data_IF_236202537186
#
_entry.id   IF_236202537186
#
_cell.length_a   1.000
_cell.length_b   1.000
_cell.length_c   1.000
_cell.angle_alpha   90.00
_cell.angle_beta   90.00
_cell.angle_gamma   90.00
#
_symmetry.space_group_name_H-M   'P 1'
#
loop_
_entity.id
_entity.type
_entity.pdbx_description
1 polymer ?
#
# COMPACT_ATOMS: atom_id res chain seq x y z
N UNK A 1 20.78 -15.62 -8.95
CA UNK A 1 19.46 -14.95 -9.69
C UNK A 1 19.36 -13.67 -8.94
N UNK A 2 19.35 -12.04 -9.76
CA UNK A 2 19.12 -10.60 -8.78
C UNK A 2 17.29 -11.54 -8.87
N UNK A 3 17.06 -11.43 -7.60
CA UNK A 3 15.41 -11.16 -7.17
C UNK A 3 15.34 -9.41 -7.13
N UNK A 4 14.40 -9.40 -8.20
CA UNK A 4 13.77 -7.82 -7.61
C UNK A 4 12.61 -8.05 -6.81
N UNK A 5 12.97 -7.01 -5.67
CA UNK A 5 11.63 -6.52 -4.59
C UNK A 5 10.93 -6.15 -5.33
N UNK A 6 9.44 -5.85 -4.51
CA UNK A 6 8.18 -5.59 -4.83
C UNK A 6 7.15 -4.87 -4.01
N UNK A 7 6.16 -4.93 -3.94
CA UNK A 7 5.31 -4.69 -2.99
C UNK A 7 3.50 -5.21 -3.76
N UNK A 8 3.22 -5.68 -2.69
CA UNK A 8 1.78 -6.04 -3.02
C UNK A 8 0.99 -5.01 -1.83
N UNK A 9 0.02 -4.28 -2.65
CA UNK A 9 -0.42 -2.99 -2.42
C UNK A 9 -2.13 -4.09 -2.54
N UNK A 10 -2.77 -3.24 -1.37
CA UNK A 10 -4.18 -3.79 -1.16
C UNK A 10 -5.01 -3.13 -0.20
N UNK A 11 -5.70 -2.28 -0.80
CA UNK A 11 -6.67 -1.27 -0.42
C UNK A 11 -7.65 -1.55 -0.35
N UNK A 12 -9.07 -1.29 0.33
CA UNK A 12 -10.06 -1.81 1.00
C UNK A 12 -10.85 -1.04 1.26
N UNK A 13 -12.42 -1.16 1.34
CA UNK A 13 -13.31 -0.72 1.66
C UNK A 13 -14.28 -1.71 2.27
N UNK A 14 -15.05 -1.54 3.17
CA UNK A 14 -16.61 -2.49 3.27
C UNK A 14 -17.36 -2.26 2.57
N UNK A 15 -17.93 -2.98 1.84
CA UNK A 15 -19.29 -3.28 0.78
C UNK A 15 -20.80 -2.89 1.17
N UNK A 16 -21.12 -1.78 1.32
CA UNK A 16 -22.51 -1.88 1.68
C UNK A 16 -23.55 -2.72 0.85
N UNK A 17 -24.36 -3.78 1.46
CA UNK A 17 -24.64 -3.74 2.89
C UNK A 17 -23.88 -4.68 3.47
N UNK A 18 -22.47 -5.60 3.59
CA UNK A 18 -22.37 -6.28 4.46
C UNK A 18 -22.67 -6.69 5.77
N UNK A 19 -22.85 -5.34 6.23
CA UNK A 19 -23.41 -5.47 7.75
C UNK A 19 -22.68 -5.56 8.94
N UNK A 20 -21.59 -5.70 8.56
CA UNK A 20 -19.86 -5.71 9.25
C UNK A 20 -19.90 -4.07 8.97
N UNK A 21 -19.41 -4.01 11.09
CA UNK A 21 -18.37 -3.09 11.41
C UNK A 21 -16.90 -2.83 10.93
N UNK A 22 -15.78 -1.96 10.95
CA UNK A 22 -14.99 -1.74 10.80
C UNK A 22 -13.94 -2.99 11.62
N UNK A 23 -14.47 -2.28 12.63
CA UNK A 23 -14.05 -3.49 14.08
C UNK A 23 -13.89 -4.97 13.72
N UNK A 24 -15.03 -5.63 12.95
CA UNK A 24 -15.49 -7.11 12.45
C UNK A 24 -14.32 -7.19 11.57
N UNK A 25 -13.84 -6.54 10.44
CA UNK A 25 -13.14 -6.62 9.31
C UNK A 25 -11.76 -6.75 10.26
N UNK A 26 -11.19 -5.33 10.70
CA UNK A 26 -10.15 -5.26 11.36
C UNK A 26 -9.93 -6.39 12.63
N UNK A 27 -10.81 -7.12 12.86
CA UNK A 27 -10.29 -8.04 13.87
C UNK A 27 -10.12 -9.55 13.14
N UNK A 28 -11.15 -9.79 12.15
CA UNK A 28 -10.34 -10.79 10.84
C UNK A 28 -9.14 -10.60 10.23
N UNK A 29 -8.91 -9.39 9.85
CA UNK A 29 -7.81 -9.37 9.04
C UNK A 29 -6.47 -9.24 9.70
N UNK A 30 -6.41 -8.26 10.95
CA UNK A 30 -5.49 -8.61 11.73
C UNK A 30 -5.29 -9.81 12.48
N UNK A 31 -6.06 -10.68 12.45
CA UNK A 31 -6.20 -11.46 13.53
C UNK A 31 -6.31 -12.88 12.38
N UNK A 32 -6.37 -13.02 11.77
CA UNK A 32 -6.72 -14.09 10.51
C UNK A 32 -6.00 -14.24 8.98
N UNK A 33 -6.33 -13.25 8.42
CA UNK A 33 -5.68 -12.83 7.33
C UNK A 33 -4.26 -12.32 6.83
N UNK A 34 -3.78 -11.63 7.80
CA UNK A 34 -2.37 -11.20 8.13
C UNK A 34 -1.45 -12.16 8.31
N UNK A 35 -1.98 -12.71 9.23
CA UNK A 35 -1.50 -14.01 9.72
C UNK A 35 -1.06 -15.18 8.40
N UNK A 36 -2.28 -15.16 8.01
CA UNK A 36 -2.32 -16.65 7.09
C UNK A 36 -1.45 -16.13 5.64
N UNK A 37 -0.97 -14.92 5.46
CA UNK A 37 -0.41 -14.18 4.49
C UNK A 37 1.58 -14.34 4.79
N UNK A 38 1.50 -13.95 6.10
CA UNK A 38 2.99 -14.33 6.68
C UNK A 38 3.28 -15.74 7.32
N UNK A 39 2.46 -16.85 6.73
CA UNK A 39 2.89 -18.25 7.13
C UNK A 39 3.54 -18.48 5.96
N UNK A 40 3.54 -17.52 4.60
CA UNK A 40 4.29 -18.00 3.59
C UNK A 40 5.40 -17.68 3.12
N UNK A 41 6.03 -18.29 2.56
CA UNK A 41 7.88 -18.14 2.07
C UNK A 41 8.20 -17.10 1.81
N UNK A 42 7.24 -16.25 1.49
CA UNK A 42 7.69 -14.59 0.10
C UNK A 42 7.35 -13.71 0.88
N UNK A 43 6.56 -13.57 1.88
CA UNK A 43 5.98 -12.56 2.64
C UNK A 43 6.09 -12.26 4.01
N UNK A 44 7.20 -11.47 4.92
CA UNK A 44 7.56 -11.67 6.47
C UNK A 44 7.23 -10.36 7.30
N UNK A 45 6.42 -9.75 6.43
CA UNK A 45 6.28 -8.14 6.92
C UNK A 45 5.20 -7.89 6.29
N UNK A 46 4.28 -6.94 7.09
CA UNK A 46 3.09 -6.14 6.74
C UNK A 46 2.78 -5.17 7.47
N UNK A 47 2.56 -4.22 6.97
CA UNK A 47 1.98 -2.63 7.82
C UNK A 47 0.57 -2.57 7.35
N UNK A 48 -0.41 -2.17 7.89
CA UNK A 48 -1.81 -1.79 7.70
C UNK A 48 -2.07 -0.65 8.20
N UNK A 49 -3.02 0.28 7.61
CA UNK A 49 -3.22 1.75 7.80
C UNK A 49 -5.06 2.00 7.66
N UNK A 50 -5.12 2.81 8.04
CA UNK A 50 -6.69 3.14 7.88
C UNK A 50 -6.45 4.94 7.14
N UNK A 51 -7.35 4.91 6.34
CA UNK A 51 -7.64 6.62 5.86
C UNK A 51 -7.37 7.75 6.80
N UNK A 52 -6.37 8.98 6.81
CA UNK A 52 -6.18 9.73 7.42
C UNK A 52 -7.43 10.64 6.84
N UNK A 53 -7.58 10.43 5.65
CA UNK A 53 -8.94 11.45 4.99
C UNK A 53 -9.97 12.18 5.90
N UNK A 54 -10.34 13.10 6.19
CA UNK A 54 -11.59 13.29 6.82
C UNK A 54 -12.45 14.76 5.85
N UNK A 55 -14.13 14.65 5.26
CA UNK A 55 -14.63 13.44 6.30
C UNK A 55 -13.95 12.26 5.48
N UNK A 56 -14.17 10.52 6.58
CA UNK A 56 -13.82 9.13 6.03
C UNK A 56 -14.44 9.14 4.73
N UNK A 57 -15.45 9.56 4.50
CA UNK A 57 -16.08 9.21 3.28
C UNK A 57 -15.50 9.84 1.92
N UNK A 58 -14.89 10.62 1.90
CA UNK A 58 -13.94 11.24 1.33
C UNK A 58 -12.90 10.68 0.44
N UNK A 59 -12.84 9.51 0.82
CA UNK A 59 -11.66 8.62 0.67
C UNK A 59 -12.38 7.77 -0.59
N UNK A 60 -12.09 7.33 -1.48
CA UNK A 60 -12.85 5.69 -2.13
C UNK A 60 -12.26 4.55 -1.25
N UNK A 61 -11.22 4.68 -0.67
CA UNK A 61 -10.74 3.57 0.38
C UNK A 61 -10.67 3.91 1.87
N UNK A 62 -11.26 2.91 2.20
CA UNK A 62 -11.18 3.41 3.69
C UNK A 62 -9.64 2.61 4.61
N UNK A 63 -9.41 1.80 3.81
CA UNK A 63 -7.99 1.14 4.75
C UNK A 63 -7.18 0.18 3.33
N UNK A 64 -6.00 0.45 3.88
CA UNK A 64 -4.64 -0.23 3.03
C UNK A 64 -3.97 -1.38 3.97
N UNK A 65 -3.54 -2.21 3.08
CA UNK A 65 -2.60 -3.03 3.76
C UNK A 65 -1.41 -2.75 2.86
N UNK A 66 -0.23 -3.31 3.37
CA UNK A 66 1.10 -3.06 2.21
C UNK A 66 1.87 -4.18 2.69
N UNK A 67 2.28 -5.23 1.99
CA UNK A 67 3.07 -5.93 2.22
C UNK A 67 4.52 -5.81 1.46
N UNK A 68 5.72 -5.48 1.59
CA UNK A 68 7.10 -5.88 1.33
C UNK A 68 7.17 -7.29 0.62
N UNK A 69 7.63 -7.64 -0.42
CA UNK A 69 8.16 -8.39 -1.31
C UNK A 69 9.65 -8.57 -1.50
N UNK A 70 10.35 -9.52 -0.78
CA UNK A 70 11.70 -9.97 -1.51
C UNK A 70 12.00 -10.04 -2.54
N UNK A 71 10.92 -11.02 -3.05
CA UNK A 71 11.66 -11.86 -4.36
C UNK A 71 9.77 -11.68 -5.37
N UNK A 72 9.56 -10.70 -6.51
CA UNK A 72 8.86 -10.14 -6.65
C UNK A 72 7.96 -11.35 -7.61
N UNK A 73 8.72 -12.53 -8.11
CA UNK A 73 8.46 -13.51 -8.56
C UNK A 73 7.20 -14.66 -7.75
N UNK A 74 7.69 -14.39 -6.06
CA UNK A 74 6.78 -14.92 -5.03
C UNK A 74 5.11 -14.90 -5.51
N UNK A 75 4.86 -13.33 -5.87
CA UNK A 75 3.77 -13.11 -6.33
C UNK A 75 2.69 -14.01 -7.55
N UNK A 76 3.50 -14.49 -8.39
CA UNK A 76 3.03 -16.06 -9.41
C UNK A 76 3.07 -17.18 -9.57
N UNK A 77 3.35 -17.46 -7.76
CA UNK A 77 3.06 -18.64 -7.36
C UNK A 77 1.56 -19.34 -6.51
N UNK A 78 1.73 -20.93 -7.02
CA UNK A 78 0.24 -21.16 -6.36
C UNK A 78 0.62 -21.33 -4.99
N UNK A 79 1.52 -21.13 -3.68
CA UNK A 79 1.73 -20.57 -2.95
C UNK A 79 0.77 -19.50 -2.29
N UNK A 80 1.56 -18.16 -3.11
CA UNK A 80 0.78 -16.72 -3.11
C UNK A 80 -0.80 -17.11 -3.74
N UNK A 81 -1.32 -17.90 -4.50
CA UNK A 81 -2.31 -17.79 -4.75
C UNK A 81 -3.29 -19.15 -3.54
N UNK A 82 -3.13 -19.68 -3.15
CA UNK A 82 -3.44 -20.24 -2.32
C UNK A 82 -3.66 -19.53 -0.57
N UNK A 83 -2.98 -18.73 -0.85
CA UNK A 83 -4.22 -17.71 0.76
C UNK A 83 -5.08 -17.65 1.04
N UNK A 84 -5.88 -18.02 1.71
CA UNK A 84 -6.98 -17.97 2.23
C UNK A 84 -8.00 -16.70 1.72
N UNK A 85 -8.70 -16.73 1.34
CA UNK A 85 -9.62 -15.79 1.26
C UNK A 85 -11.31 -15.72 1.75
N UNK A 86 -11.57 -17.01 2.48
CA UNK A 86 -12.25 -17.30 3.28
C UNK A 86 -11.69 -17.17 4.71
N UNK A 87 -12.89 -17.62 5.54
CA UNK A 87 -12.98 -17.64 7.12
C UNK A 87 -14.20 -17.65 7.95
N UNK A 88 -14.25 -18.82 9.27
CA UNK A 88 -15.54 -18.62 9.95
C UNK A 88 -15.40 -17.76 10.56
N UNK A 89 -14.69 -16.67 10.91
CA UNK A 89 -14.98 -15.65 11.31
C UNK A 89 -16.01 -14.25 10.44
N UNK A 90 -15.59 -14.52 9.46
CA UNK A 90 -16.50 -14.03 8.26
C UNK A 90 -17.59 -14.19 8.51
N UNK A 91 -18.76 -13.45 8.40
CA UNK A 91 -20.58 -13.34 7.71
C UNK A 91 -20.78 -14.23 5.99
N UNK A 92 -22.03 -14.46 5.90
CA UNK A 92 -22.64 -14.86 4.82
C UNK A 92 -22.21 -16.22 4.84
N UNK A 93 -22.74 -17.35 3.76
CA UNK A 93 -22.90 -18.87 3.15
C UNK A 93 -21.48 -18.86 2.92
N UNK A 94 -20.80 -17.87 2.08
CA UNK A 94 -19.29 -18.20 1.53
C UNK A 94 -18.02 -18.27 2.10
N UNK A 95 -18.14 -17.46 3.25
CA UNK A 95 -17.27 -16.89 4.85
C UNK A 95 -16.15 -16.26 3.98
N UNK A 96 -16.59 -15.62 2.67
CA UNK A 96 -15.60 -15.15 1.50
C UNK A 96 -15.44 -13.56 2.22
N UNK A 97 -13.87 -12.93 2.51
CA UNK A 97 -13.78 -11.91 2.38
C UNK A 97 -14.09 -10.83 0.94
N UNK A 98 -14.62 -11.33 0.08
CA UNK A 98 -15.30 -10.43 -1.29
C UNK A 98 -16.92 -10.91 -0.68
N UNK A 99 -17.21 -11.36 0.13
CA UNK A 99 -18.83 -10.66 0.17
C UNK A 99 -18.96 -9.92 0.96
N UNK A 100 -18.22 -9.37 1.43
CA UNK A 100 -18.23 -8.36 2.90
C UNK A 100 -16.70 -6.74 2.25
N UNK A 101 -15.94 -6.66 1.78
CA UNK A 101 -15.38 -6.16 0.89
C UNK A 101 -14.93 -6.28 -0.27
N UNK A 102 -14.67 -4.71 -0.80
CA UNK A 102 -14.81 -4.32 -2.04
C UNK A 102 -12.57 -4.10 -2.08
N UNK A 103 -11.64 -4.90 -3.14
CA UNK A 103 -10.24 -4.20 -2.93
C UNK A 103 -9.71 -4.37 -4.16
N UNK A 104 -8.87 -2.96 -3.78
CA UNK A 104 -8.05 -2.52 -5.04
C UNK A 104 -7.06 -3.41 -4.71
N UNK A 105 -6.11 -4.52 -5.36
CA UNK A 105 -5.08 -5.23 -5.39
C UNK A 105 -4.28 -4.89 -6.49
N UNK A 106 -3.29 -4.33 -5.99
CA UNK A 106 -1.80 -3.95 -6.66
C UNK A 106 -0.26 -4.81 -6.61
N UNK A 107 -0.05 -5.25 -7.83
CA UNK A 107 1.39 -5.69 -7.53
C UNK A 107 2.48 -4.46 -8.02
N UNK A 108 3.48 -4.80 -7.93
CA UNK A 108 4.37 -3.23 -8.19
C UNK A 108 5.79 -4.22 -8.01
N UNK A 109 6.65 -3.74 -8.77
CA UNK A 109 8.37 -3.69 -9.11
C UNK A 109 8.44 -2.29 -8.17
N UNK A 110 9.98 -2.38 -7.33
CA UNK A 110 9.94 -1.76 -7.18
C UNK A 110 11.20 -1.35 -8.10
N UNK A 111 11.60 0.09 -7.84
CA UNK A 111 11.77 1.52 -8.70
C UNK A 111 13.08 1.38 -8.07
N UNK A 112 12.86 2.05 -6.50
CA UNK A 112 14.31 2.89 -6.16
C UNK A 112 13.58 3.24 -4.82
N UNK A 113 14.84 3.12 -3.71
CA UNK A 113 14.31 3.68 -2.42
C UNK A 113 15.35 4.81 -2.21
N UNK A 114 15.14 5.82 -1.39
CA UNK A 114 15.78 6.84 -0.48
C UNK A 114 15.20 6.66 0.94
N UNK A 115 16.66 6.31 1.94
CA UNK A 115 16.63 6.60 3.09
C UNK A 115 17.30 7.76 3.82
N UNK A 116 16.78 8.54 4.60
CA UNK A 116 17.78 9.57 5.28
C UNK A 116 18.22 8.77 6.35
N UNK A 117 18.94 8.98 7.09
CA UNK A 117 19.84 8.25 8.23
C UNK A 117 19.01 8.36 9.56
N UNK A 118 18.58 9.41 9.99
CA UNK A 118 17.71 9.74 11.17
C UNK A 118 16.36 9.08 11.27
N UNK A 119 15.94 8.09 10.34
CA UNK A 119 14.64 7.50 10.03
C UNK A 119 14.66 6.28 11.44
N UNK A 120 13.68 6.57 12.05
CA UNK A 120 13.13 4.98 12.71
C UNK A 120 13.42 3.91 12.10
N UNK A 121 13.55 3.06 12.93
CA UNK A 121 13.04 1.57 12.42
C UNK A 121 11.63 1.21 11.97
N UNK A 122 11.27 0.73 11.18
CA UNK A 122 9.88 0.11 11.10
C UNK A 122 8.67 1.29 10.48
N UNK A 123 7.75 1.38 10.46
CA UNK A 123 7.02 2.04 10.00
C UNK A 123 6.31 3.48 10.96
N UNK A 124 6.06 4.58 10.29
CA UNK A 124 6.00 5.81 11.06
C UNK A 124 4.74 5.45 11.11
N UNK A 125 4.34 6.58 11.86
CA UNK A 125 2.73 6.66 12.39
C UNK A 125 1.92 7.19 11.14
N UNK A 126 2.24 7.81 10.08
CA UNK A 126 1.37 8.19 9.20
C UNK A 126 2.17 7.84 7.87
N UNK A 127 1.21 7.76 6.30
CA UNK A 127 2.00 6.83 5.71
C UNK A 127 1.06 8.23 4.27
N UNK A 128 2.30 8.40 3.10
CA UNK A 128 1.65 9.01 2.44
C UNK A 128 2.03 8.51 1.38
N UNK A 129 1.11 7.66 0.21
CA UNK A 129 1.10 7.34 -1.21
C UNK A 129 0.84 8.11 -1.89
N UNK A 130 1.71 8.36 -2.84
CA UNK A 130 1.30 8.75 -4.10
C UNK A 130 1.68 8.06 -5.63
N UNK A 131 0.68 8.53 -6.44
CA UNK A 131 -0.14 7.93 -7.41
C UNK A 131 0.75 9.05 -8.79
N UNK A 132 1.02 8.67 -9.66
CA UNK A 132 1.59 9.57 -10.57
C UNK A 132 2.27 8.90 -11.84
N UNK A 133 1.90 9.62 -12.81
CA UNK A 133 2.54 9.42 -14.33
C UNK A 133 3.96 10.19 -14.60
N UNK A 134 4.65 9.49 -15.00
CA UNK A 134 5.97 10.22 -15.41
C UNK A 134 6.03 11.42 -16.70
N UNK A 135 7.23 12.83 -16.33
CA UNK A 135 6.98 13.59 -17.04
C UNK A 135 7.43 12.49 -18.60
N UNK A 136 7.15 13.03 -19.80
CA UNK A 136 7.06 12.98 -21.44
C UNK A 136 9.38 12.60 -21.64
N UNK A 137 9.77 13.60 -20.81
CA UNK A 137 11.26 13.57 -20.45
C UNK A 137 11.96 12.41 -19.71
N UNK A 138 11.25 11.98 -18.70
CA UNK A 138 11.73 11.01 -18.27
C UNK A 138 11.82 9.76 -18.51
N UNK A 139 12.62 9.09 -18.49
CA UNK A 139 12.78 7.59 -19.22
C UNK A 139 12.53 6.65 -18.12
N UNK A 140 11.32 5.71 -17.78
CA UNK A 140 10.68 5.11 -17.36
C UNK A 140 11.67 3.75 -16.76
N UNK A 141 12.71 3.39 -18.01
CA UNK A 141 13.59 2.36 -17.46
C UNK A 141 14.64 2.92 -16.93
N UNK A 142 14.77 4.33 -16.60
CA UNK A 142 16.10 4.13 -16.17
C UNK A 142 15.58 4.69 -14.45
N UNK A 143 15.43 3.51 -13.50
CA UNK A 143 15.15 3.78 -12.44
C UNK A 143 15.48 4.71 -11.40
N UNK A 144 17.21 5.37 -11.78
CA UNK A 144 17.36 6.21 -10.86
C UNK A 144 16.77 7.44 -10.91
N UNK A 145 16.75 7.42 -12.78
CA UNK A 145 15.96 8.89 -13.08
C UNK A 145 15.04 9.25 -12.70
N UNK A 146 13.82 7.92 -12.36
CA UNK A 146 12.41 7.99 -11.74
C UNK A 146 12.45 8.23 -10.50
N UNK A 147 13.65 7.94 -9.50
CA UNK A 147 13.65 8.02 -8.33
C UNK A 147 14.01 9.63 -8.04
N UNK A 148 14.97 9.98 -8.64
CA UNK A 148 15.50 11.51 -8.63
C UNK A 148 14.88 12.69 -8.81
N UNK A 149 13.83 12.07 -10.35
CA UNK A 149 12.61 12.99 -10.46
C UNK A 149 11.99 13.39 -8.98
N UNK A 150 11.02 12.49 -9.00
CA UNK A 150 10.27 12.30 -7.79
C UNK A 150 11.00 13.26 -6.60
N UNK A 151 12.24 12.44 -5.88
CA UNK A 151 12.43 13.00 -4.62
C UNK A 151 12.23 14.54 -5.17
N UNK A 152 12.61 14.60 -6.14
CA UNK A 152 12.81 16.36 -6.80
C UNK A 152 11.66 17.25 -6.38
N UNK A 153 10.40 16.39 -6.57
CA UNK A 153 9.11 17.23 -6.24
C UNK A 153 8.74 17.99 -4.50
N UNK A 154 9.54 17.40 -3.63
CA UNK A 154 9.33 17.39 -2.19
C UNK A 154 10.64 17.18 -1.19
N UNK A 155 11.99 17.92 -1.34
CA UNK A 155 12.48 17.38 -0.83
C UNK A 155 13.12 17.80 0.93
N UNK A 156 11.70 18.18 1.53
CA UNK A 156 11.09 19.20 2.90
C UNK A 156 12.17 18.63 3.30
N UNK A 157 12.37 19.34 4.36
CA UNK A 157 13.89 19.32 5.45
C UNK A 157 13.84 18.83 6.85
N UNK A 158 12.59 17.84 6.50
CA UNK A 158 12.86 16.79 7.95
C UNK A 158 13.13 15.12 6.91
N UNK A 159 13.62 14.53 7.94
CA UNK A 159 13.98 12.94 7.41
C UNK A 159 13.02 12.63 7.10
N UNK A 160 13.42 11.75 5.70
CA UNK A 160 12.36 10.79 5.37
C UNK A 160 12.80 9.64 4.39
N UNK A 161 11.81 8.56 4.36
CA UNK A 161 11.88 7.49 3.55
C UNK A 161 11.35 7.35 2.65
N UNK A 162 11.46 7.38 1.02
CA UNK A 162 10.76 7.16 -0.25
C UNK A 162 11.19 5.75 -0.80
N UNK A 163 10.05 5.50 -1.14
CA UNK A 163 9.90 3.79 -2.09
C UNK A 163 9.36 4.03 -3.38
N UNK A 164 9.78 4.04 -4.59
CA UNK A 164 9.14 4.00 -5.79
C UNK A 164 8.52 3.02 -6.34
N UNK A 165 7.40 2.44 -6.86
CA UNK A 165 7.27 1.22 -7.63
C UNK A 165 6.37 1.48 -8.72
N UNK A 166 6.88 0.44 -9.69
CA UNK A 166 6.20 0.64 -11.04
C UNK A 166 4.86 -0.74 -10.90
N UNK A 167 3.51 -0.64 -11.31
CA UNK A 167 2.90 -1.21 -11.19
C UNK A 167 3.01 -2.14 -12.54
N UNK A 168 2.21 -3.53 -12.43
CA UNK A 168 3.10 -4.65 -13.19
C UNK A 168 1.72 -5.25 -13.38
N UNK A 169 0.72 -5.03 -12.35
CA UNK A 169 -0.41 -6.02 -12.12
C UNK A 169 -1.61 -5.26 -11.24
N UNK A 170 -2.86 -5.02 -11.58
CA UNK A 170 -3.81 -4.51 -10.77
C UNK A 170 -5.26 -4.96 -11.07
N UNK A 171 -6.28 -5.50 -10.14
CA UNK A 171 -7.35 -6.08 -9.86
C UNK A 171 -8.26 -5.34 -8.62
N UNK A 172 -9.44 -5.07 -9.12
CA UNK A 172 -10.56 -4.59 -8.42
C UNK A 172 -11.17 -5.90 -8.60
N UNK A 173 -11.32 -6.50 -6.87
CA UNK A 173 -12.24 -7.30 -6.62
C UNK A 173 -13.33 -6.65 -6.17
N UNK A 174 -14.79 -7.61 -7.01
CA UNK A 174 -14.39 -9.04 -7.04
C UNK A 174 -14.12 -9.45 -8.80
N UNK A 175 -13.47 -8.84 -9.67
CA UNK A 175 -12.93 -9.41 -11.01
C UNK A 175 -13.37 -8.17 -12.08
N UNK A 176 -13.16 -6.76 -11.35
CA UNK A 176 -13.09 -5.37 -12.42
C UNK A 176 -11.99 -4.60 -12.65
N UNK A 177 -11.37 -4.02 -13.71
CA UNK A 177 -10.19 -3.46 -13.98
C UNK A 177 -10.49 -2.19 -12.51
N UNK A 178 -9.53 -1.80 -12.06
CA UNK A 178 -9.18 -0.35 -11.71
C UNK A 178 -9.33 0.64 -12.91
N UNK A 179 -10.05 1.54 -13.01
CA UNK A 179 -9.68 3.01 -13.50
C UNK A 179 -8.69 3.40 -13.49
N UNK A 180 -7.91 3.49 -14.66
CA UNK A 180 -6.70 4.53 -14.83
C UNK A 180 -5.59 3.95 -13.49
N UNK A 181 -4.93 3.21 -13.67
CA UNK A 181 -4.04 2.72 -12.49
C UNK A 181 -2.73 3.77 -12.95
N UNK A 182 -2.01 4.66 -12.25
CA UNK A 182 -1.31 5.72 -12.53
C UNK A 182 -0.15 4.94 -12.70
N UNK A 183 1.12 4.53 -13.30
CA UNK A 183 2.35 3.67 -13.46
C UNK A 183 3.08 3.73 -12.51
N UNK A 184 3.11 4.45 -11.87
CA UNK A 184 4.01 4.52 -10.43
C UNK A 184 3.40 4.56 -9.53
N UNK A 185 3.44 4.19 -8.23
CA UNK A 185 3.09 4.39 -6.60
C UNK A 185 4.50 5.00 -5.91
N UNK A 186 5.03 5.62 -5.17
CA UNK A 186 5.39 6.25 -4.46
C UNK A 186 5.06 5.84 -2.69
N UNK A 187 5.32 5.82 -1.90
CA UNK A 187 5.49 5.35 -0.39
C UNK A 187 6.27 6.14 0.33
N UNK A 188 5.79 7.03 1.00
CA UNK A 188 6.42 7.92 1.31
C UNK A 188 6.20 8.21 3.11
N UNK A 189 7.09 8.44 3.77
CA UNK A 189 7.01 8.26 5.18
C UNK A 189 8.39 9.56 5.94
N UNK A 190 7.63 10.56 6.67
CA UNK A 190 8.44 11.42 7.25
C UNK A 190 8.78 11.24 8.67
N UNK A 191 10.01 11.51 9.19
CA UNK A 191 10.18 11.59 10.48
C UNK A 191 9.56 13.00 11.01
N UNK A 192 8.31 12.97 11.39
CA UNK A 192 7.68 13.91 11.73
C UNK A 192 6.04 14.04 12.30
N UNK A 193 5.74 14.95 12.69
CA UNK A 193 4.49 15.21 13.00
C UNK A 193 3.26 15.73 12.13
N UNK A 194 2.20 15.84 12.34
CA UNK A 194 1.29 16.02 10.99
C UNK A 194 1.15 17.17 10.22
N UNK A 195 1.82 18.19 11.39
CA UNK A 195 2.33 19.45 9.96
C UNK A 195 3.32 19.06 8.86
N UNK A 196 4.44 18.34 9.09
CA UNK A 196 5.25 17.59 8.19
C UNK A 196 4.06 17.59 6.44
N UNK A 197 3.44 16.47 7.30
CA UNK A 197 2.51 15.70 6.78
C UNK A 197 1.68 16.47 5.42
N UNK A 198 0.95 17.93 6.43
CA UNK A 198 0.51 18.15 5.76
C UNK A 198 1.29 19.43 4.68
N UNK A 199 2.30 19.74 4.95
CA UNK A 199 2.96 20.66 3.92
C UNK A 199 3.53 19.83 2.82
N UNK A 200 3.78 18.54 3.02
CA UNK A 200 4.32 17.81 2.24
C UNK A 200 3.38 17.42 0.69
N UNK A 201 1.87 16.84 1.51
CA UNK A 201 0.51 16.66 0.65
C UNK A 201 0.51 18.59 0.02
N UNK A 202 0.42 19.68 0.36
CA UNK A 202 0.13 21.01 -0.44
C UNK A 202 1.52 21.05 -1.46
N UNK A 203 2.50 20.84 -1.49
CA UNK A 203 3.19 20.44 -2.67
C UNK A 203 3.02 19.28 -3.57
N UNK A 204 3.06 18.33 -3.07
CA UNK A 204 2.98 16.64 -3.97
C UNK A 204 1.30 16.50 -4.70
N UNK A 205 0.06 17.55 -3.69
CA UNK A 205 -0.99 17.47 -4.23
C UNK A 205 -0.96 18.44 -5.54
N UNK A 206 0.08 18.84 -5.96
CA UNK A 206 -0.08 20.12 -6.98
C UNK A 206 -0.06 19.37 -8.44
N UNK A 207 1.00 18.19 -8.83
CA UNK A 207 1.39 17.33 -9.70
C UNK A 207 1.36 15.93 -9.42
N UNK A 208 0.83 15.30 -8.18
CA UNK A 208 0.30 14.29 -8.28
C UNK A 208 -1.17 13.97 -7.64
N UNK A 209 -1.73 12.51 -7.50
CA UNK A 209 -2.48 12.07 -6.29
C UNK A 209 -1.94 11.34 -5.31
N UNK A 210 -2.12 12.56 -3.74
CA UNK A 210 -2.17 11.80 -2.58
C UNK A 210 -3.30 11.32 -2.31
N UNK A 211 -2.51 9.65 -1.64
CA UNK A 211 -3.50 9.04 -0.38
C UNK A 211 -3.24 9.34 0.59
N UNK A 212 -3.30 9.45 1.97
CA UNK A 212 -3.03 9.74 3.28
C UNK A 212 -3.53 8.27 3.98
N UNK A 213 -2.82 8.50 5.02
CA UNK A 213 -2.77 6.87 5.83
C UNK A 213 -2.26 7.04 7.01
N UNK A 214 -3.14 6.32 8.12
CA UNK A 214 -2.59 6.66 9.51
C UNK A 214 -2.53 5.14 10.14
N UNK A 215 -1.33 4.67 10.80
CA UNK A 215 -1.12 3.34 11.17
C UNK A 215 -1.73 3.06 11.92
N UNK A 216 -2.12 1.17 10.98
CA UNK A 216 -3.16 0.88 12.09
C UNK A 216 -2.70 -0.25 12.61
N UNK A 217 -1.69 -0.79 12.15
CA UNK A 217 -0.51 -1.77 12.95
C UNK A 217 -0.03 -2.22 11.76
N UNK A 218 1.16 -2.94 12.97
CA UNK A 218 2.44 -3.54 12.15
C UNK A 218 2.85 -5.23 12.09
N UNK A 219 3.27 -5.61 11.31
CA UNK A 219 3.38 -6.57 11.77
C UNK A 219 5.02 -7.32 11.00
N UNK A 220 5.38 -8.67 11.79
CA UNK A 220 7.14 -8.85 11.33
C UNK A 220 8.20 -8.24 11.53
N UNK A 221 8.00 -6.58 12.51
CA UNK A 221 8.82 -6.45 12.54
C UNK A 221 9.34 -6.00 14.32
N UNK A 222 10.38 -6.78 14.53
CA UNK A 222 11.34 -6.95 15.76
C UNK A 222 10.98 -5.46 16.92
#
# INVERSE_FOLDING_TARGET
>A
MSTSSGLLYAASRIDPPSKISADVFNAWYDGVHVPDVLKTSGINTAVRYETAVVPQDSSPWAFLALYPVPDIEFLNTEEFASIPATSDALPGPTHSCMDIAQFDIRRYREVGKRHDLDMPTGPTSHLLTVEFDLPSHIDISDDQAVLDWFCGIYSGGTPQRVAIHEVFWAMLYPNEKPAEVPRCLAVLEFHGDENVYDEAIKEIQLVAKVGQWKLHKAFGWP
#
